data_IF_940347035311
#
_entry.id   IF_940347035311
#
_cell.length_a   1.000
_cell.length_b   1.000
_cell.length_c   1.000
_cell.angle_alpha   90.00
_cell.angle_beta   90.00
_cell.angle_gamma   90.00
#
_symmetry.space_group_name_H-M   'P 1'
#
loop_
_entity.id
_entity.type
_entity.pdbx_description
1 polymer ?
#
# COMPACT_ATOMS: atom_id res chain seq x y z
N UNK A 1 -29.47 20.23 12.18
CA UNK A 1 -28.07 20.37 12.82
C UNK A 1 -27.30 19.27 13.39
N UNK A 2 -28.18 18.11 13.75
CA UNK A 2 -27.64 16.51 14.17
C UNK A 2 -26.58 15.87 12.75
N UNK A 3 -27.46 15.93 11.56
CA UNK A 3 -26.39 15.57 10.67
C UNK A 3 -24.97 16.51 10.29
N UNK A 4 -25.03 17.39 10.47
CA UNK A 4 -24.09 18.23 9.78
C UNK A 4 -22.74 18.36 10.93
N UNK A 5 -23.25 18.16 12.63
CA UNK A 5 -22.65 18.09 13.58
C UNK A 5 -21.55 16.18 13.53
N UNK A 6 -22.69 15.25 12.78
CA UNK A 6 -21.97 13.69 13.27
C UNK A 6 -21.00 13.99 11.53
N UNK A 7 -21.24 14.87 10.65
CA UNK A 7 -20.33 14.87 9.77
C UNK A 7 -18.95 15.43 9.77
N UNK A 8 -19.32 16.89 10.85
CA UNK A 8 -17.84 17.34 10.86
C UNK A 8 -17.48 16.40 11.94
N UNK A 9 -18.11 15.88 12.93
CA UNK A 9 -16.66 15.06 14.04
C UNK A 9 -16.40 13.87 13.49
N UNK A 10 -17.44 13.44 12.37
CA UNK A 10 -16.15 12.13 11.60
C UNK A 10 -15.45 12.62 10.59
N UNK A 11 -15.10 14.27 10.10
CA UNK A 11 -14.31 14.65 9.63
C UNK A 11 -12.82 14.95 10.77
N UNK A 12 -13.10 15.48 11.63
CA UNK A 12 -12.05 15.48 12.86
C UNK A 12 -11.37 14.41 13.25
N UNK A 13 -12.24 13.00 13.30
CA UNK A 13 -11.92 12.10 13.52
C UNK A 13 -11.01 10.75 12.79
N UNK A 14 -11.48 10.87 11.42
CA UNK A 14 -10.99 10.19 10.43
C UNK A 14 -9.90 10.82 10.38
N UNK A 15 -9.04 11.91 10.19
CA UNK A 15 -8.17 12.47 9.51
C UNK A 15 -7.58 13.43 10.87
N UNK A 16 -6.35 12.60 10.96
CA UNK A 16 -5.42 13.09 12.29
C UNK A 16 -4.72 14.03 11.15
N UNK A 17 -3.85 15.18 11.99
CA UNK A 17 -3.13 16.09 10.82
C UNK A 17 -1.63 15.36 9.94
N UNK A 18 -1.30 14.26 10.36
CA UNK A 18 -0.83 13.18 9.71
C UNK A 18 -1.28 12.97 8.21
N UNK A 19 -2.37 12.66 8.24
CA UNK A 19 -2.81 11.84 6.74
C UNK A 19 -3.07 12.68 5.68
N UNK A 20 -3.24 14.13 6.35
CA UNK A 20 -4.08 15.32 5.32
C UNK A 20 -2.52 15.95 4.95
N UNK A 21 -1.49 15.80 5.87
CA UNK A 21 -0.05 15.79 5.59
C UNK A 21 0.81 15.23 4.77
N UNK A 22 0.09 13.66 4.84
CA UNK A 22 0.92 13.03 4.21
C UNK A 22 0.05 12.65 2.57
N UNK A 23 -1.04 12.91 2.57
CA UNK A 23 -1.82 13.52 1.08
C UNK A 23 -1.13 14.82 0.34
N UNK A 24 -0.99 15.74 1.10
CA UNK A 24 -0.12 17.15 1.51
C UNK A 24 1.27 16.34 0.66
N UNK A 25 1.51 15.87 1.13
CA UNK A 25 3.51 15.23 0.56
C UNK A 25 3.24 14.81 -0.49
N UNK A 26 2.05 13.38 -0.58
CA UNK A 26 2.08 12.83 -2.17
C UNK A 26 1.63 13.86 -3.13
N UNK A 27 0.63 14.71 -2.80
CA UNK A 27 0.11 16.05 -3.78
C UNK A 27 1.82 17.14 -4.01
N UNK A 28 2.43 17.40 -2.67
CA UNK A 28 3.76 18.31 -2.97
C UNK A 28 4.82 17.75 -4.49
N UNK A 29 4.85 16.11 -3.80
CA UNK A 29 5.85 14.91 -4.70
C UNK A 29 5.42 15.08 -6.19
N UNK A 30 3.66 14.87 -6.58
CA UNK A 30 3.51 14.62 -7.89
C UNK A 30 3.54 16.35 -8.17
N UNK A 31 3.61 17.70 -7.68
CA UNK A 31 4.09 18.95 -7.93
C UNK A 31 5.02 18.70 -8.93
N UNK A 32 5.87 18.74 -8.07
CA UNK A 32 7.65 18.17 -8.17
C UNK A 32 7.91 17.50 -9.37
N UNK A 33 7.36 16.70 -9.29
CA UNK A 33 7.24 15.23 -10.84
C UNK A 33 7.05 16.58 -11.63
N UNK A 34 5.40 16.95 -11.97
CA UNK A 34 4.67 17.70 -12.85
C UNK A 34 5.65 19.09 -13.51
N UNK A 35 6.56 19.65 -12.43
CA UNK A 35 7.23 20.62 -12.86
C UNK A 35 8.68 19.77 -13.65
N UNK A 36 9.02 19.36 -13.14
CA UNK A 36 10.36 18.13 -13.52
C UNK A 36 9.75 17.82 -14.72
N UNK A 37 9.36 17.34 -15.14
CA UNK A 37 8.78 17.03 -16.51
C UNK A 37 9.04 17.94 -17.52
N UNK A 38 8.03 19.12 -16.54
CA UNK A 38 7.76 20.46 -17.59
C UNK A 38 9.30 21.26 -18.19
N UNK A 39 10.38 21.02 -16.98
CA UNK A 39 11.17 21.98 -17.14
C UNK A 39 12.13 20.75 -18.28
N UNK A 40 12.22 19.82 -17.98
CA UNK A 40 13.23 18.54 -18.73
C UNK A 40 12.28 18.77 -20.25
N UNK A 41 10.80 19.46 -20.21
CA UNK A 41 10.50 19.02 -22.12
C UNK A 41 10.60 20.50 -22.69
N UNK A 42 11.28 21.55 -22.15
CA UNK A 42 11.18 22.77 -22.58
C UNK A 42 12.43 22.60 -23.27
N UNK A 43 13.70 21.66 -22.87
CA UNK A 43 14.59 21.06 -23.51
C UNK A 43 15.03 20.59 -24.86
N UNK A 44 13.57 19.93 -24.86
CA UNK A 44 13.28 18.68 -25.88
C UNK A 44 12.07 19.50 -26.90
N UNK A 45 11.93 20.07 -27.96
CA UNK A 45 11.12 20.77 -28.76
C UNK A 45 10.03 19.60 -29.31
N UNK A 46 9.69 18.81 -28.63
CA UNK A 46 8.18 17.61 -29.44
C UNK A 46 7.11 17.87 -28.11
N UNK A 47 6.39 18.72 -28.61
CA UNK A 47 4.89 18.62 -27.77
C UNK A 47 4.36 17.45 -26.97
N UNK A 48 4.52 16.31 -28.44
CA UNK A 48 3.47 15.26 -28.08
C UNK A 48 4.22 14.29 -27.09
N UNK A 49 5.62 14.69 -26.56
CA UNK A 49 5.94 13.75 -25.53
C UNK A 49 5.28 14.12 -23.44
N UNK A 50 5.38 15.16 -23.43
CA UNK A 50 4.36 16.20 -22.48
C UNK A 50 3.12 15.45 -22.49
N UNK A 51 2.30 15.81 -22.92
CA UNK A 51 0.53 15.11 -22.78
C UNK A 51 0.58 14.04 -22.59
N UNK A 52 1.99 12.96 -23.39
CA UNK A 52 1.85 11.53 -22.89
C UNK A 52 2.23 11.29 -21.28
N UNK A 53 3.27 11.56 -20.86
CA UNK A 53 3.64 11.53 -19.73
C UNK A 53 2.68 11.76 -18.49
N UNK A 54 1.81 12.97 -18.77
CA UNK A 54 1.54 13.89 -17.95
C UNK A 54 -0.03 12.50 -17.87
N UNK A 55 -0.48 12.25 -19.06
CA UNK A 55 -1.82 11.43 -19.07
C UNK A 55 -1.52 10.25 -18.18
N UNK A 56 -0.24 9.60 -18.62
CA UNK A 56 -0.08 7.70 -17.61
C UNK A 56 0.16 7.95 -16.26
N UNK A 57 0.77 9.82 -15.83
CA UNK A 57 0.65 10.06 -13.97
C UNK A 57 -0.35 9.74 -13.22
N UNK A 58 -2.05 10.72 -14.37
CA UNK A 58 -2.95 10.44 -13.88
C UNK A 58 -3.66 9.53 -13.74
N UNK A 59 -3.72 8.23 -14.59
CA UNK A 59 -4.04 6.96 -15.10
C UNK A 59 -3.51 6.55 -13.69
N UNK A 60 -1.69 6.03 -13.29
CA UNK A 60 -1.45 5.51 -12.46
C UNK A 60 -2.12 5.75 -10.67
N UNK A 61 -2.15 7.13 -11.11
CA UNK A 61 -2.76 8.13 -9.71
C UNK A 61 -4.13 7.19 -9.05
N UNK A 62 -4.98 7.48 -9.73
CA UNK A 62 -6.11 7.08 -9.93
C UNK A 62 -6.34 5.69 -9.42
N UNK A 63 -5.58 4.95 -10.68
CA UNK A 63 -5.37 3.44 -9.83
C UNK A 63 -5.20 3.14 -8.81
N UNK A 64 -4.36 4.05 -8.34
CA UNK A 64 -3.63 3.52 -6.82
C UNK A 64 -4.82 4.06 -5.95
N UNK A 65 -5.50 5.12 -6.17
CA UNK A 65 -6.99 5.62 -5.33
C UNK A 65 -7.81 3.95 -5.47
N UNK A 66 -7.79 3.97 -6.66
CA UNK A 66 -9.03 2.51 -6.92
C UNK A 66 -8.74 1.29 -6.09
N UNK A 67 -7.40 1.02 -5.88
CA UNK A 67 -6.70 -0.03 -4.42
C UNK A 67 -7.17 -0.08 -3.83
N UNK A 68 -6.88 1.31 -3.55
CA UNK A 68 -6.81 1.95 -1.97
C UNK A 68 -8.07 1.74 -1.42
N UNK A 69 -9.22 2.52 -1.94
CA UNK A 69 -10.57 2.63 -1.70
C UNK A 69 -11.38 0.92 -1.96
N UNK A 70 -11.05 0.38 -2.53
CA UNK A 70 -11.38 -1.29 -2.89
C UNK A 70 -11.04 -2.04 -1.85
N UNK A 71 -9.61 -2.28 -1.79
CA UNK A 71 -9.26 -3.37 -0.53
C UNK A 71 -9.43 -3.04 0.59
N UNK A 72 -8.96 -2.03 0.88
CA UNK A 72 -8.80 -1.82 2.33
C UNK A 72 -10.44 -0.65 2.93
N UNK A 73 -11.27 -0.93 2.56
CA UNK A 73 -12.95 -0.17 3.14
C UNK A 73 -12.77 0.02 4.41
N UNK A 74 -12.18 -1.16 5.21
CA UNK A 74 -13.09 -1.07 7.26
C UNK A 74 -12.30 0.12 7.24
N UNK A 75 -10.85 0.58 7.35
CA UNK A 75 -10.49 1.49 7.84
C UNK A 75 -10.42 2.54 7.40
N UNK A 76 -11.20 2.83 6.06
CA UNK A 76 -11.29 4.35 5.51
C UNK A 76 -12.63 4.62 6.12
N UNK A 77 -13.87 3.46 6.09
CA UNK A 77 -15.26 4.04 6.83
C UNK A 77 -15.81 4.15 7.74
N UNK A 78 -15.31 3.78 8.48
CA UNK A 78 -15.62 3.68 10.45
C UNK A 78 -14.52 2.95 10.60
N UNK A 79 -13.57 3.70 11.72
CA UNK A 79 -13.18 3.24 12.78
C UNK A 79 -13.41 2.57 13.95
N UNK A 80 -12.80 1.63 14.43
CA UNK A 80 -13.73 0.64 15.91
C UNK A 80 -13.48 1.87 16.49
N UNK A 81 -12.97 3.11 16.78
CA UNK A 81 -13.12 4.05 17.72
C UNK A 81 -14.32 5.14 17.42
N UNK A 82 -14.66 5.19 16.08
CA UNK A 82 -15.73 5.81 15.46
C UNK A 82 -17.04 5.14 15.93
N UNK A 83 -16.71 3.76 15.57
CA UNK A 83 -18.08 2.95 16.19
C UNK A 83 -18.81 2.48 17.77
N UNK A 84 -17.66 2.84 18.51
CA UNK A 84 -17.03 2.68 19.67
C UNK A 84 -18.63 4.66 20.36
N UNK A 85 -18.01 5.50 19.39
CA UNK A 85 -18.56 6.08 19.68
C UNK A 85 -19.87 6.72 19.19
N UNK A 86 -20.38 6.27 17.97
CA UNK A 86 -21.26 6.31 16.92
C UNK A 86 -22.17 5.49 17.40
N UNK A 87 -22.44 4.50 17.97
CA UNK A 87 -22.99 3.68 18.92
C UNK A 87 -23.86 4.73 20.00
N UNK A 88 -22.82 5.35 21.05
CA UNK A 88 -22.85 6.08 21.81
C UNK A 88 -24.33 7.56 20.95
N UNK A 89 -24.29 8.12 20.22
CA UNK A 89 -24.58 8.70 19.86
C UNK A 89 -26.32 9.04 19.96
N UNK A 90 -27.38 9.09 20.31
CA UNK A 90 -28.82 9.13 20.12
C UNK A 90 -29.21 9.77 19.03
N UNK A 91 -28.66 8.80 18.04
CA UNK A 91 -29.33 9.41 16.45
C UNK A 91 -30.03 7.97 16.23
N UNK A 92 -30.84 8.20 14.78
CA UNK A 92 -31.10 7.16 14.39
C UNK A 92 -30.55 6.66 13.13
N UNK A 93 -30.35 5.23 12.99
CA UNK A 93 -29.76 4.40 12.00
C UNK A 93 -29.08 5.31 10.10
N UNK A 94 -30.41 5.66 9.90
CA UNK A 94 -30.42 6.28 8.87
C UNK A 94 -29.65 7.94 8.91
N UNK A 95 -29.29 8.50 9.55
CA UNK A 95 -29.31 9.54 9.94
C UNK A 95 -27.49 9.64 10.47
N UNK A 96 -27.11 8.39 11.08
CA UNK A 96 -25.54 8.24 11.32
C UNK A 96 -25.22 7.48 10.03
N UNK A 97 -25.71 6.53 8.83
CA UNK A 97 -25.74 6.48 7.81
C UNK A 97 -25.56 7.69 6.82
N UNK A 98 -26.23 8.60 6.64
CA UNK A 98 -26.10 9.51 5.56
C UNK A 98 -25.01 10.91 6.56
N UNK A 99 -25.03 10.86 7.42
CA UNK A 99 -24.01 11.49 8.17
C UNK A 99 -22.29 11.39 7.52
N UNK A 100 -22.27 9.87 7.86
CA UNK A 100 -21.11 9.27 7.43
C UNK A 100 -20.74 9.29 5.89
N UNK A 101 -21.57 8.68 5.29
CA UNK A 101 -21.69 9.33 3.15
C UNK A 101 -21.34 10.53 3.18
N UNK A 102 -22.03 11.39 4.10
CA UNK A 102 -21.46 13.02 3.45
C UNK A 102 -20.20 13.90 3.70
N UNK A 103 -19.68 13.13 5.16
CA UNK A 103 -18.32 13.45 5.46
C UNK A 103 -17.23 12.74 4.67
N UNK A 104 -17.59 11.43 3.79
CA UNK A 104 -16.83 11.00 3.27
C UNK A 104 -16.86 11.90 1.37
N UNK A 105 -17.79 12.08 1.09
CA UNK A 105 -17.95 12.66 -0.03
C UNK A 105 -17.22 14.30 0.22
N UNK A 106 -17.50 15.14 1.29
CA UNK A 106 -16.93 16.26 1.59
C UNK A 106 -14.90 15.75 1.70
N UNK A 107 -14.84 14.82 1.95
CA UNK A 107 -13.16 14.35 2.26
C UNK A 107 -12.55 14.04 0.85
N UNK A 108 -13.59 13.33 0.17
CA UNK A 108 -12.98 13.17 -1.25
C UNK A 108 -13.19 14.30 -2.54
N UNK A 109 -14.18 15.68 -2.04
CA UNK A 109 -13.75 16.20 -2.88
C UNK A 109 -12.87 16.79 -2.59
N UNK A 110 -12.17 17.29 -1.75
CA UNK A 110 -11.43 17.67 -1.30
C UNK A 110 -9.63 16.88 -1.66
N UNK A 111 -9.28 15.68 -1.81
CA UNK A 111 -8.27 14.57 -2.20
C UNK A 111 -8.68 14.74 -3.81
N UNK A 112 -9.44 14.62 -4.57
CA UNK A 112 -9.89 14.46 -5.64
C UNK A 112 -9.79 15.83 -6.62
N UNK A 113 -9.83 16.97 -5.58
CA UNK A 113 -9.54 18.11 -5.93
C UNK A 113 -8.02 18.65 -6.65
N UNK A 114 -7.72 18.00 -5.94
CA UNK A 114 -6.09 17.76 -6.39
C UNK A 114 -5.94 17.31 -7.51
N UNK A 115 -6.60 17.26 -8.30
CA UNK A 115 -6.51 16.27 -9.50
C UNK A 115 -6.83 17.32 -10.90
N UNK A 116 -7.59 18.49 -10.18
CA UNK A 116 -8.07 19.57 -11.47
C UNK A 116 -6.76 19.95 -12.06
N UNK A 117 -5.42 20.73 -11.65
CA UNK A 117 -4.33 21.12 -11.92
C UNK A 117 -3.39 20.17 -12.85
N UNK A 118 -4.02 18.85 -12.76
CA UNK A 118 -2.87 18.24 -13.80
C UNK A 118 -3.65 17.55 -14.56
N UNK A 119 -5.34 17.38 -14.51
CA UNK A 119 -6.55 16.85 -15.67
C UNK A 119 -7.01 18.76 -16.79
N UNK A 120 -6.96 20.08 -16.13
CA UNK A 120 -7.10 21.14 -16.58
C UNK A 120 -6.24 21.35 -17.93
N UNK A 121 -5.34 20.81 -17.98
CA UNK A 121 -4.56 21.25 -19.15
C UNK A 121 -5.11 20.37 -20.13
N UNK A 122 -5.27 18.96 -20.08
CA UNK A 122 -5.81 18.26 -21.06
C UNK A 122 -7.02 18.56 -21.65
N UNK A 123 -8.39 18.21 -20.74
CA UNK A 123 -9.48 17.99 -20.26
C UNK A 123 -10.36 19.83 -20.26
N UNK A 124 -9.77 20.90 -20.31
CA UNK A 124 -10.22 21.78 -19.86
C UNK A 124 -11.06 21.59 -18.75
N UNK A 125 -12.27 21.82 -19.31
CA UNK A 125 -13.69 22.57 -18.24
C UNK A 125 -14.12 20.78 -17.88
N UNK A 126 -13.42 19.66 -18.59
CA UNK A 126 -13.57 18.37 -18.52
C UNK A 126 -13.31 17.83 -17.10
N UNK A 127 -11.97 18.40 -16.76
CA UNK A 127 -11.76 18.49 -15.39
C UNK A 127 -12.39 18.51 -14.34
N UNK A 128 -13.81 19.64 -14.62
CA UNK A 128 -14.72 19.65 -13.69
C UNK A 128 -15.76 18.99 -13.27
N UNK A 129 -15.94 18.01 -14.42
CA UNK A 129 -16.82 17.19 -14.35
C UNK A 129 -16.35 15.95 -14.15
N UNK A 130 -15.03 15.79 -14.46
CA UNK A 130 -14.17 14.29 -13.66
C UNK A 130 -14.08 14.49 -12.56
N UNK A 131 -14.05 15.46 -12.23
CA UNK A 131 -13.33 15.70 -10.27
C UNK A 131 -14.68 15.12 -10.00
N UNK A 132 -16.02 15.44 -10.26
CA UNK A 132 -16.88 15.70 -9.20
C UNK A 132 -17.68 14.18 -9.10
N UNK A 133 -17.41 13.72 -10.32
CA UNK A 133 -17.73 12.17 -10.74
C UNK A 133 -16.70 11.43 -9.55
N UNK A 134 -15.68 11.72 -9.70
CA UNK A 134 -14.51 10.46 -9.03
C UNK A 134 -14.82 11.22 -7.34
N UNK A 135 -15.63 11.76 -7.68
CA UNK A 135 -15.24 12.11 -5.89
C UNK A 135 -16.29 11.42 -4.98
N UNK A 136 -17.66 11.51 -6.10
CA UNK A 136 -19.13 10.73 -5.88
C UNK A 136 -17.99 8.78 -5.83
N UNK A 137 -17.64 8.65 -6.76
CA UNK A 137 -16.98 7.16 -7.30
C UNK A 137 -16.51 6.85 -5.99
N UNK A 138 -15.07 7.14 -5.77
CA UNK A 138 -14.54 6.75 -4.33
C UNK A 138 -15.28 7.12 -3.03
N UNK A 139 -16.45 7.43 -3.07
CA UNK A 139 -17.36 7.89 -1.73
C UNK A 139 -18.08 6.16 -1.61
N UNK A 140 -18.27 5.92 -2.60
CA UNK A 140 -19.05 4.88 -2.64
C UNK A 140 -19.02 3.19 -3.01
N UNK A 141 -17.43 3.58 -3.85
CA UNK A 141 -17.21 2.20 -3.53
C UNK A 141 -16.42 1.36 -2.52
N UNK A 142 -16.02 2.04 -1.26
CA UNK A 142 -15.88 1.41 -0.66
C UNK A 142 -17.12 0.79 0.33
N UNK A 143 -17.89 1.58 0.39
CA UNK A 143 -19.70 1.03 1.16
C UNK A 143 -19.98 0.08 0.28
N UNK A 144 -19.41 -0.24 -0.96
CA UNK A 144 -19.97 -1.39 -1.80
C UNK A 144 -19.15 -2.50 -1.91
N UNK A 145 -17.87 -2.46 -1.70
CA UNK A 145 -16.91 -3.33 -1.05
C UNK A 145 -17.00 -3.67 0.49
N UNK A 146 -17.40 -3.49 1.53
CA UNK A 146 -18.00 -4.11 2.29
C UNK A 146 -18.90 -5.21 3.02
N UNK A 147 -19.75 -4.87 1.57
CA UNK A 147 -20.46 -5.82 1.85
C UNK A 147 -20.11 -7.13 0.71
N UNK A 148 -19.38 -6.77 -0.20
CA UNK A 148 -18.62 -8.11 -0.73
C UNK A 148 -17.90 -8.95 -0.07
N UNK A 149 -17.97 -10.48 -0.41
CA UNK A 149 -17.18 -11.51 0.32
C UNK A 149 -15.47 -10.84 -0.08
N UNK A 150 -14.64 -11.22 0.62
CA UNK A 150 -13.06 -11.17 0.44
C UNK A 150 -12.48 -11.57 -1.17
N UNK A 151 -13.16 -12.67 -1.48
CA UNK A 151 -12.89 -12.86 -2.84
C UNK A 151 -13.34 -12.12 -3.85
N UNK A 152 -15.15 -12.03 -4.05
CA UNK A 152 -15.68 -10.91 -5.00
C UNK A 152 -14.67 -9.77 -4.66
N UNK A 153 -14.74 -9.39 -3.82
CA UNK A 153 -13.92 -7.82 -3.32
C UNK A 153 -13.02 -7.40 -4.26
N UNK A 154 -11.65 -8.79 -3.70
CA UNK A 154 -10.51 -8.50 -4.92
C UNK A 154 -10.94 -8.60 -6.30
N UNK A 155 -11.81 -9.82 -7.09
CA UNK A 155 -12.37 -9.89 -8.56
C UNK A 155 -13.25 -8.46 -8.64
N UNK A 156 -13.86 -7.75 -8.17
CA UNK A 156 -14.19 -6.21 -8.32
C UNK A 156 -13.15 -5.73 -8.42
N UNK A 157 -12.25 -5.16 -7.34
CA UNK A 157 -10.97 -4.37 -7.38
C UNK A 157 -10.63 -4.72 -9.13
N UNK A 158 -10.16 -5.99 -8.99
CA UNK A 158 -8.91 -6.64 -10.61
C UNK A 158 -9.77 -5.98 -11.64
N UNK A 159 -11.27 -6.40 -12.01
CA UNK A 159 -11.79 -5.51 -12.88
C UNK A 159 -12.28 -4.52 -13.32
N UNK A 160 -11.88 -3.64 -12.01
CA UNK A 160 -12.37 -2.49 -12.16
C UNK A 160 -10.81 -1.36 -12.90
N UNK A 161 -10.36 -2.26 -12.08
CA UNK A 161 -8.49 -1.75 -12.09
C UNK A 161 -8.01 -1.71 -13.70
N UNK A 162 -8.71 -3.18 -14.05
CA UNK A 162 -8.49 -3.43 -15.96
C UNK A 162 -8.72 -2.53 -16.61
N UNK A 163 -9.93 -2.47 -15.73
CA UNK A 163 -11.30 -1.35 -16.96
C UNK A 163 -10.13 0.03 -17.16
N UNK A 164 -9.77 0.52 -15.96
CA UNK A 164 -9.22 1.74 -15.87
C UNK A 164 -7.95 2.15 -16.62
N UNK A 165 -6.79 0.84 -16.13
CA UNK A 165 -5.69 0.82 -17.39
C UNK A 165 -5.94 0.69 -18.03
N UNK A 166 -7.23 -0.22 -18.85
CA UNK A 166 -6.91 0.12 -20.31
C UNK A 166 -6.90 1.04 -21.11
N UNK A 167 -6.73 2.30 -21.08
CA UNK A 167 -6.84 3.86 -21.50
C UNK A 167 -5.24 3.69 -21.37
N UNK A 168 -4.50 3.04 -21.05
CA UNK A 168 -3.01 2.89 -21.25
C UNK A 168 -3.01 2.60 -22.35
N UNK A 169 -3.32 1.31 -22.77
CA UNK A 169 -3.59 0.89 -24.23
C UNK A 169 -4.66 1.43 -25.09
N UNK A 170 -4.74 3.04 -25.07
CA UNK A 170 -5.70 3.01 -25.75
C UNK A 170 -7.07 2.94 -26.28
N UNK A 171 -7.74 1.83 -25.30
CA UNK A 171 -8.77 1.08 -25.37
C UNK A 171 -10.10 2.46 -25.18
N UNK A 172 -10.94 2.21 -26.06
CA UNK A 172 -11.81 3.74 -25.83
C UNK A 172 -12.72 3.65 -25.44
N UNK A 173 -13.43 2.08 -24.56
CA UNK A 173 -14.15 2.56 -23.64
C UNK A 173 -14.20 1.81 -21.75
N UNK A 174 -12.66 2.63 -21.61
CA UNK A 174 -12.50 3.14 -20.36
C UNK A 174 -13.21 4.31 -19.77
N UNK A 175 -13.03 4.18 -18.71
CA UNK A 175 -13.31 5.93 -18.12
C UNK A 175 -12.29 6.51 -18.13
N UNK A 176 -11.25 6.13 -18.24
CA UNK A 176 -9.92 6.80 -18.72
C UNK A 176 -9.46 7.72 -19.89
N UNK A 177 -9.98 6.77 -20.75
CA UNK A 177 -9.86 7.19 -21.83
C UNK A 177 -10.25 8.75 -22.70
N UNK A 178 -10.83 9.32 -21.40
CA UNK A 178 -11.85 10.70 -21.84
C UNK A 178 -10.41 11.90 -22.34
N UNK A 179 -8.97 11.32 -21.42
CA UNK A 179 -7.67 11.93 -21.63
C UNK A 179 -6.83 11.55 -22.92
N UNK A 180 -7.82 10.43 -23.72
CA UNK A 180 -7.95 10.72 -25.67
C UNK A 180 -8.84 11.50 -26.35
N UNK A 181 -9.45 12.33 -25.21
CA UNK A 181 -10.35 12.74 -26.16
C UNK A 181 -11.68 11.97 -26.69
N UNK A 182 -11.47 11.12 -26.03
CA UNK A 182 -13.23 10.20 -26.15
C UNK A 182 -14.00 11.17 -25.25
N UNK A 183 -15.23 11.25 -25.64
CA UNK A 183 -16.07 11.66 -25.25
C UNK A 183 -17.00 11.28 -24.50
N UNK A 184 -17.69 9.49 -25.01
CA UNK A 184 -18.24 9.07 -24.20
C UNK A 184 -17.62 8.20 -22.88
N UNK A 185 -16.63 8.28 -22.65
CA UNK A 185 -15.90 8.08 -21.81
C UNK A 185 -16.48 8.60 -20.31
N UNK A 186 -17.04 9.87 -20.69
CA UNK A 186 -17.76 10.61 -19.31
C UNK A 186 -18.98 9.87 -19.36
N UNK A 187 -19.87 9.25 -20.52
CA UNK A 187 -20.83 8.93 -19.67
C UNK A 187 -20.62 7.05 -19.42
N UNK A 188 -19.39 6.59 -19.63
CA UNK A 188 -19.19 5.36 -18.75
C UNK A 188 -18.70 5.56 -17.61
N UNK A 189 -18.04 6.69 -17.32
CA UNK A 189 -18.14 6.85 -15.65
C UNK A 189 -19.15 7.19 -14.99
N UNK A 190 -19.95 8.27 -15.54
CA UNK A 190 -21.34 8.61 -15.02
C UNK A 190 -21.88 7.03 -14.85
N UNK A 191 -22.21 6.18 -15.89
CA UNK A 191 -23.20 5.05 -15.65
C UNK A 191 -22.25 3.76 -14.67
N UNK A 192 -20.95 4.18 -14.68
CA UNK A 192 -20.48 3.20 -13.28
C UNK A 192 -20.55 4.09 -12.23
N UNK A 193 -20.83 5.60 -12.27
CA UNK A 193 -21.02 6.01 -10.91
C UNK A 193 -22.50 5.79 -10.27
N UNK A 194 -23.57 5.77 -11.40
CA UNK A 194 -24.89 5.51 -11.04
C UNK A 194 -25.11 4.11 -10.12
N UNK A 195 -24.10 3.07 -11.08
CA UNK A 195 -24.39 1.40 -10.73
C UNK A 195 -23.82 1.40 -9.60
N UNK A 196 -22.74 1.94 -9.00
CA UNK A 196 -22.03 2.08 -7.68
C UNK A 196 -22.97 2.80 -6.85
N UNK A 197 -23.80 3.46 -6.94
CA UNK A 197 -23.95 4.36 -5.94
C UNK A 197 -25.59 3.61 -5.93
N UNK A 198 -26.12 2.79 -6.89
CA UNK A 198 -27.11 2.03 -6.80
C UNK A 198 -27.26 1.58 -5.23
N UNK A 199 -26.20 0.41 -6.29
CA UNK A 199 -25.82 -1.09 -5.39
C UNK A 199 -24.91 -0.88 -3.80
N UNK A 200 -24.21 0.29 -3.79
CA UNK A 200 -23.81 0.92 -2.10
C UNK A 200 -25.10 1.23 -1.47
N UNK A 201 -25.71 2.05 -1.73
CA UNK A 201 -27.59 2.17 -0.91
C UNK A 201 -28.28 1.34 -1.02
N UNK A 202 -28.46 0.13 -2.21
CA UNK A 202 -29.55 -0.37 -1.88
C UNK A 202 -29.46 -1.55 -0.91
N UNK A 203 -30.55 -1.35 0.01
CA UNK A 203 -30.36 -2.15 1.60
C UNK A 203 -28.92 -1.82 2.24
N UNK A 204 -28.74 -0.69 2.60
CA UNK A 204 -27.86 0.00 3.19
C UNK A 204 -28.22 0.11 4.80
N UNK A 205 -27.12 -1.26 5.54
CA UNK A 205 -27.92 -1.07 7.25
C UNK A 205 -26.33 -0.42 7.53
N UNK A 206 -26.64 -0.07 8.77
CA UNK A 206 -25.31 0.54 9.93
C UNK A 206 -24.49 -0.38 9.98
N UNK A 207 -24.96 -1.50 10.58
CA UNK A 207 -23.91 -2.85 11.02
C UNK A 207 -23.37 -3.33 9.75
N UNK A 208 -23.92 -2.83 8.70
CA UNK A 208 -22.91 -3.35 8.05
C UNK A 208 -21.55 -2.58 7.75
N UNK A 209 -21.98 -0.92 7.45
CA UNK A 209 -20.84 -0.24 8.00
C UNK A 209 -19.94 -0.40 9.08
N UNK A 210 -20.42 -1.47 9.88
CA UNK A 210 -19.20 -1.43 11.16
C UNK A 210 -19.13 -3.28 11.38
N UNK A 211 -19.55 -3.59 10.67
CA UNK A 211 -19.06 -5.63 10.52
C UNK A 211 -17.60 -5.76 10.54
N UNK A 212 -17.04 -5.52 11.42
CA UNK A 212 -15.43 -5.75 11.85
C UNK A 212 -15.28 -7.24 12.10
N UNK A 213 -14.45 -7.45 11.17
CA UNK A 213 -14.74 -9.38 11.19
C UNK A 213 -13.86 -9.39 12.45
N UNK A 214 -14.01 -10.08 13.66
CA UNK A 214 -12.90 -10.63 14.79
C UNK A 214 -13.20 -11.88 14.05
N UNK A 215 -12.44 -12.18 13.56
CA UNK A 215 -11.72 -13.67 13.36
C UNK A 215 -10.72 -13.73 14.06
N UNK A 216 -11.24 -14.07 15.44
CA UNK A 216 -10.34 -14.92 16.77
C UNK A 216 -10.28 -16.48 15.98
N UNK A 217 -8.81 -17.30 16.35
CA UNK A 217 -8.94 -18.45 16.77
C UNK A 217 -9.26 -19.27 15.09
N UNK A 218 -7.79 -19.31 14.50
CA UNK A 218 -7.27 -19.42 13.78
C UNK A 218 -6.47 -21.24 13.99
N UNK A 219 -7.19 -22.68 13.62
CA UNK A 219 -6.48 -23.67 13.74
C UNK A 219 -5.39 -23.69 13.18
N UNK A 220 -3.70 -24.28 13.23
CA UNK A 220 -3.00 -24.24 13.02
C UNK A 220 -3.38 -25.95 11.53
N UNK A 221 -3.44 -25.34 10.25
CA UNK A 221 -3.68 -25.84 9.30
C UNK A 221 -2.48 -27.03 8.86
N UNK A 222 -1.58 -26.52 8.73
CA UNK A 222 -0.18 -27.42 8.53
C UNK A 222 1.14 -26.99 9.55
N UNK A 223 1.28 -27.70 10.72
CA UNK A 223 2.51 -28.03 11.28
C UNK A 223 3.49 -28.03 10.49
N UNK A 224 5.28 -27.33 10.63
CA UNK A 224 6.34 -27.32 9.71
C UNK A 224 7.16 -28.28 10.96
N UNK A 225 7.23 -29.65 9.82
CA UNK A 225 8.38 -30.65 10.80
C UNK A 225 9.79 -30.06 10.61
N UNK A 226 10.54 -30.07 11.82
CA UNK A 226 12.17 -29.26 11.54
C UNK A 226 12.84 -30.71 11.96
N UNK A 227 13.91 -31.33 11.42
CA UNK A 227 14.13 -32.43 11.80
C UNK A 227 15.11 -31.65 12.82
N UNK A 228 16.04 -32.44 13.41
CA UNK A 228 16.96 -32.18 14.74
C UNK A 228 17.93 -31.73 14.57
N UNK A 229 18.55 -32.32 13.27
CA UNK A 229 19.93 -32.20 12.74
C UNK A 229 20.34 -31.34 11.67
N UNK A 230 19.12 -30.09 11.67
CA UNK A 230 18.91 -29.18 10.26
C UNK A 230 19.82 -27.93 11.42
N UNK A 231 21.00 -26.89 10.44
CA UNK A 231 21.61 -25.73 11.12
C UNK A 231 20.17 -24.74 11.27
N UNK A 232 20.26 -23.80 12.51
CA UNK A 232 19.22 -22.81 12.72
C UNK A 232 18.93 -21.95 11.21
N UNK A 233 19.98 -21.18 10.22
CA UNK A 233 19.45 -20.94 8.78
C UNK A 233 18.54 -21.80 8.34
N UNK A 234 19.00 -22.78 7.53
CA UNK A 234 18.28 -23.60 6.95
C UNK A 234 17.29 -24.31 7.87
N UNK A 235 16.90 -23.88 8.82
CA UNK A 235 15.25 -23.93 9.39
C UNK A 235 14.03 -22.58 9.04
N UNK A 236 14.89 -21.85 9.68
CA UNK A 236 14.14 -20.77 9.26
C UNK A 236 14.08 -20.20 7.43
N UNK A 237 14.83 -21.06 6.98
CA UNK A 237 15.09 -20.82 5.28
C UNK A 237 13.66 -21.65 4.99
N UNK A 238 13.70 -23.10 4.92
CA UNK A 238 12.59 -23.70 4.89
C UNK A 238 10.72 -23.25 5.39
N UNK A 239 10.84 -22.18 6.55
CA UNK A 239 9.55 -21.94 7.22
C UNK A 239 9.11 -20.96 6.21
N UNK A 240 10.88 -19.77 5.85
CA UNK A 240 10.15 -18.75 4.91
C UNK A 240 10.30 -18.93 3.39
N UNK A 241 10.95 -19.58 3.10
CA UNK A 241 10.27 -20.31 1.80
C UNK A 241 8.90 -21.07 1.81
N UNK A 242 8.60 -21.82 2.20
CA UNK A 242 7.17 -22.56 2.07
C UNK A 242 5.89 -21.28 2.41
N UNK A 243 6.34 -20.54 3.66
CA UNK A 243 5.14 -19.43 4.22
C UNK A 243 5.77 -18.12 4.24
N UNK A 244 5.44 -17.27 3.10
CA UNK A 244 5.03 -15.77 3.78
C UNK A 244 4.61 -14.78 3.87
N UNK A 245 4.88 -14.29 5.23
CA UNK A 245 4.13 -13.67 6.19
C UNK A 245 3.73 -12.30 5.89
N UNK A 246 2.99 -11.87 5.01
CA UNK A 246 2.49 -10.50 4.27
C UNK A 246 1.78 -9.69 5.58
N UNK A 247 2.05 -8.69 6.01
CA UNK A 247 1.23 -8.16 7.32
C UNK A 247 1.26 -6.61 7.15
N UNK A 248 0.50 -6.05 7.96
CA UNK A 248 0.71 -4.43 7.78
C UNK A 248 -0.56 -3.98 9.26
N UNK A 249 -0.22 -2.80 9.25
CA UNK A 249 -1.63 -2.26 10.08
C UNK A 249 -2.78 -1.75 9.47
N UNK A 250 -3.72 -2.40 9.39
CA UNK A 250 -4.84 -2.41 8.48
C UNK A 250 -5.26 -1.29 8.86
N UNK A 251 -5.13 -0.08 10.37
CA UNK A 251 -5.56 1.05 10.22
C UNK A 251 -4.54 2.01 10.83
N UNK A 252 -4.46 3.37 9.98
CA UNK A 252 -4.07 3.96 10.03
C UNK A 252 -3.91 5.29 11.08
N UNK A 253 -5.20 5.58 11.67
CA UNK A 253 -5.43 6.47 12.25
C UNK A 253 -5.70 6.26 13.62
N UNK A 254 -6.27 5.02 14.46
CA UNK A 254 -6.87 4.41 15.75
C UNK A 254 -6.64 3.59 15.84
N UNK A 255 -6.11 2.86 16.80
CA UNK A 255 -5.73 1.73 17.37
C UNK A 255 -5.76 0.73 16.55
N UNK A 256 -4.72 0.72 15.88
CA UNK A 256 -4.87 -0.34 14.59
C UNK A 256 -4.31 -1.67 15.11
N UNK A 257 -5.49 -3.01 14.67
CA UNK A 257 -5.22 -4.08 14.43
C UNK A 257 -4.21 -4.42 13.29
N UNK A 258 -3.15 -5.23 13.95
CA UNK A 258 -2.27 -5.92 13.00
C UNK A 258 -2.69 -6.78 12.61
N UNK A 259 -3.14 -7.25 11.08
CA UNK A 259 -3.53 -8.06 10.69
C UNK A 259 -2.45 -8.77 9.71
N UNK A 260 -1.95 -10.37 10.02
CA UNK A 260 -1.22 -10.80 9.43
C UNK A 260 -1.64 -12.35 8.54
N UNK A 261 -1.36 -12.07 7.15
CA UNK A 261 -1.88 -13.09 6.40
C UNK A 261 -0.27 -13.87 5.73
N UNK A 262 -0.36 -15.33 6.44
CA UNK A 262 0.44 -16.79 6.04
C UNK A 262 -0.10 -16.72 4.69
N UNK A 263 1.09 -16.76 3.71
CA UNK A 263 0.34 -17.42 2.59
C UNK A 263 1.80 -18.04 2.35
N UNK A 264 1.34 -19.38 1.06
CA UNK A 264 2.25 -20.10 0.52
C UNK A 264 3.04 -19.53 -0.51
N UNK A 265 4.51 -19.57 -0.48
CA UNK A 265 5.00 -18.42 -1.80
C UNK A 265 4.25 -18.93 -3.10
N UNK A 266 4.10 -20.10 -3.56
CA UNK A 266 3.56 -20.24 -4.73
C UNK A 266 2.48 -19.47 -5.36
N UNK A 267 1.65 -19.48 -4.08
CA UNK A 267 0.33 -18.43 -4.41
C UNK A 267 0.44 -16.95 -4.77
N UNK A 268 1.92 -16.13 -4.60
CA UNK A 268 2.08 -15.21 -4.42
C UNK A 268 3.45 -14.75 -5.92
N UNK A 269 3.72 -16.13 -6.20
CA UNK A 269 5.10 -16.31 -7.84
C UNK A 269 4.27 -16.07 -8.49
N UNK A 270 2.96 -17.28 -8.59
CA UNK A 270 2.39 -17.66 -10.16
C UNK A 270 1.64 -15.92 -10.20
N UNK A 271 1.77 -15.28 -9.78
CA UNK A 271 0.78 -13.58 -10.08
C UNK A 271 1.71 -13.31 -10.27
N UNK A 272 3.49 -13.06 -9.99
CA UNK A 272 4.63 -12.38 -10.03
C UNK A 272 5.30 -12.76 -11.50
N UNK A 273 4.90 -14.30 -11.84
CA UNK A 273 5.65 -14.84 -12.89
C UNK A 273 4.47 -14.05 -13.91
N UNK A 274 3.34 -14.08 -13.89
CA UNK A 274 2.39 -13.54 -14.95
C UNK A 274 2.71 -11.78 -15.20
N UNK A 275 3.12 -11.58 -14.09
CA UNK A 275 3.72 -9.76 -14.05
C UNK A 275 4.92 -9.91 -14.81
N UNK A 276 6.07 -10.38 -14.62
CA UNK A 276 6.95 -10.36 -15.18
C UNK A 276 6.87 -10.94 -16.76
N UNK A 277 6.01 -11.80 -17.32
CA UNK A 277 5.45 -11.47 -18.30
C UNK A 277 4.95 -10.43 -18.79
N UNK A 278 4.37 -9.73 -18.71
CA UNK A 278 3.71 -8.32 -18.67
C UNK A 278 4.43 -7.54 -19.09
N UNK A 279 5.51 -7.59 -18.11
CA UNK A 279 6.39 -6.26 -18.39
C UNK A 279 7.25 -6.73 -19.32
N UNK A 280 7.85 -8.01 -19.58
CA UNK A 280 9.09 -8.41 -20.71
C UNK A 280 8.01 -8.23 -22.02
N UNK A 281 6.30 -8.27 -22.03
CA UNK A 281 5.59 -7.58 -23.47
C UNK A 281 5.45 -6.17 -23.84
N UNK A 282 5.39 -5.10 -22.11
CA UNK A 282 5.12 -4.13 -22.21
C UNK A 282 6.03 -3.41 -21.06
N UNK A 283 7.37 -2.83 -21.82
CA UNK A 283 8.36 -2.59 -20.93
C UNK A 283 8.30 -1.48 -20.17
N UNK A 284 7.18 -0.59 -20.91
CA UNK A 284 6.45 0.53 -20.01
C UNK A 284 5.61 0.56 -18.66
N UNK A 285 5.63 -0.50 -18.42
CA UNK A 285 4.62 -1.11 -17.15
C UNK A 285 5.59 -1.09 -16.35
N UNK A 286 6.83 -1.06 -16.53
CA UNK A 286 7.95 -1.42 -14.85
C UNK A 286 8.35 -0.71 -14.04
N UNK A 287 7.62 0.69 -14.06
CA UNK A 287 7.35 1.40 -12.84
C UNK A 287 6.23 0.70 -11.95
N UNK A 288 5.05 0.81 -12.92
CA UNK A 288 4.20 0.12 -11.98
C UNK A 288 4.38 -1.21 -11.55
N UNK A 289 5.60 -1.72 -11.97
CA UNK A 289 5.73 -3.20 -11.18
C UNK A 289 7.12 -2.97 -9.90
N UNK A 290 7.76 -2.14 -10.70
CA UNK A 290 8.47 -1.34 -9.53
C UNK A 290 7.83 -0.71 -7.90
N UNK A 291 6.79 -0.15 -8.31
CA UNK A 291 6.01 -0.03 -6.98
C UNK A 291 5.21 -0.92 -6.49
N UNK A 292 4.40 -1.97 -7.20
CA UNK A 292 4.25 -2.96 -6.26
C UNK A 292 5.69 -4.34 -5.78
N UNK A 293 6.86 -4.41 -6.35
CA UNK A 293 7.40 -4.57 -5.71
C UNK A 293 8.14 -4.08 -4.37
N UNK A 294 7.57 -2.41 -4.39
CA UNK A 294 8.40 -1.76 -3.25
C UNK A 294 7.32 -1.98 -2.39
N UNK A 295 5.74 -2.24 -2.62
CA UNK A 295 4.35 -2.32 -1.73
C UNK A 295 5.04 -3.85 -0.95
N UNK A 296 5.26 -4.84 -1.74
CA UNK A 296 5.66 -6.37 -0.79
C UNK A 296 6.39 -5.90 -0.35
N UNK A 297 7.45 -5.54 -0.46
CA UNK A 297 8.45 -5.75 0.36
C UNK A 297 7.88 -4.58 1.72
N UNK A 298 7.76 -3.54 1.59
CA UNK A 298 6.74 -2.26 2.87
C UNK A 298 6.09 -3.89 3.48
N UNK A 299 5.19 -4.10 3.34
CA UNK A 299 4.51 -5.43 4.12
C UNK A 299 5.26 -6.68 4.80
N UNK A 300 5.80 -7.06 3.67
CA UNK A 300 7.06 -8.06 4.39
C UNK A 300 7.86 -7.63 5.32
N UNK A 301 8.16 -6.13 5.30
CA UNK A 301 9.13 -5.65 6.46
C UNK A 301 8.52 -5.26 7.30
N UNK A 302 6.98 -4.55 7.14
CA UNK A 302 6.28 -4.64 8.45
C UNK A 302 5.69 -5.82 9.10
N UNK A 303 5.72 -6.79 8.60
CA UNK A 303 5.36 -8.37 9.34
C UNK A 303 6.58 -8.59 10.24
N UNK A 304 7.95 -8.33 9.98
CA UNK A 304 8.80 -8.75 10.54
C UNK A 304 9.38 -8.64 11.93
N UNK A 305 9.80 -9.77 12.34
CA UNK A 305 9.84 -9.71 14.32
C UNK A 305 8.30 -9.28 14.89
N UNK A 306 7.07 -9.14 13.99
CA UNK A 306 6.35 -9.21 14.79
C UNK A 306 5.50 -10.44 15.81
N UNK A 307 5.20 -10.97 14.55
CA UNK A 307 5.09 -12.21 14.63
C UNK A 307 5.70 -13.33 15.21
N UNK A 308 6.95 -13.08 15.52
CA UNK A 308 8.24 -14.20 15.90
C UNK A 308 7.74 -13.90 17.31
N UNK A 309 7.90 -15.37 18.25
CA UNK A 309 7.37 -15.19 19.60
C UNK A 309 9.32 -15.35 19.55
N UNK A 310 9.49 -13.77 19.92
CA UNK A 310 10.94 -13.15 20.36
C UNK A 310 11.54 -13.84 21.47
N UNK A 311 10.76 -14.31 22.79
CA UNK A 311 10.99 -14.63 23.89
C UNK A 311 11.72 -15.84 24.06
N UNK A 312 10.64 -16.99 22.77
CA UNK A 312 10.89 -18.75 22.41
C UNK A 312 12.19 -18.16 21.90
N UNK A 313 12.49 -17.38 20.78
CA UNK A 313 13.56 -17.79 19.89
C UNK A 313 14.89 -17.15 20.53
N UNK A 314 14.94 -16.59 21.38
CA UNK A 314 16.21 -15.68 22.31
C UNK A 314 16.33 -16.56 23.31
N UNK A 315 15.44 -17.14 23.84
CA UNK A 315 15.90 -18.06 24.81
C UNK A 315 17.47 -19.26 24.14
N UNK A 316 16.75 -19.36 22.88
CA UNK A 316 18.02 -20.75 22.76
C UNK A 316 19.18 -19.84 21.87
N UNK A 317 19.23 -18.90 20.96
CA UNK A 317 20.37 -18.13 20.59
C UNK A 317 20.35 -16.47 20.82
N UNK A 318 21.50 -15.87 20.47
CA UNK A 318 21.84 -14.69 20.66
C UNK A 318 20.84 -14.02 20.57
N UNK A 319 20.30 -12.64 20.45
CA UNK A 319 19.96 -11.84 19.44
C UNK A 319 20.75 -11.10 18.21
N UNK A 320 21.58 -10.98 17.77
CA UNK A 320 22.58 -10.97 16.83
C UNK A 320 22.71 -12.46 16.03
N UNK A 321 22.66 -13.22 16.45
CA UNK A 321 22.61 -14.41 15.68
C UNK A 321 21.46 -14.93 14.79
N UNK A 322 20.11 -14.76 16.42
CA UNK A 322 18.84 -14.78 15.57
C UNK A 322 18.44 -14.20 14.53
N UNK A 323 18.64 -12.63 14.68
CA UNK A 323 18.23 -11.63 13.63
C UNK A 323 18.98 -11.91 12.23
N UNK A 324 20.63 -12.59 12.12
CA UNK A 324 21.01 -12.65 10.96
C UNK A 324 20.49 -13.73 10.02
N UNK A 325 20.30 -14.96 11.14
CA UNK A 325 19.78 -16.18 10.20
C UNK A 325 18.88 -15.77 9.66
N UNK A 326 17.65 -15.02 10.02
CA UNK A 326 16.33 -14.63 10.39
C UNK A 326 16.05 -13.33 8.91
N UNK A 327 16.67 -12.64 8.67
CA UNK A 327 16.73 -11.71 8.15
C UNK A 327 17.27 -12.33 6.59
N UNK A 328 18.72 -12.53 6.95
CA UNK A 328 19.31 -13.57 5.26
C UNK A 328 18.33 -14.22 4.84
N UNK A 329 17.62 -15.35 5.56
CA UNK A 329 16.61 -16.21 4.75
C UNK A 329 15.56 -15.86 4.39
N UNK A 330 14.88 -14.27 4.93
CA UNK A 330 13.92 -13.74 4.74
C UNK A 330 13.96 -13.16 3.16
N UNK A 331 15.32 -12.36 3.54
CA UNK A 331 15.81 -11.44 2.11
C UNK A 331 16.53 -12.48 0.77
N UNK A 332 16.61 -14.18 1.48
CA UNK A 332 16.09 -14.86 -0.33
C UNK A 332 15.20 -15.35 -0.35
N UNK A 333 14.26 -15.54 0.20
CA UNK A 333 12.66 -15.70 0.20
C UNK A 333 12.67 -14.26 -0.61
N UNK A 334 12.43 -13.35 -0.82
CA UNK A 334 12.38 -12.24 -1.85
C UNK A 334 13.31 -12.30 -3.05
N UNK A 335 14.56 -12.61 -2.74
CA UNK A 335 15.06 -13.01 -4.49
C UNK A 335 14.18 -14.10 -5.11
N UNK A 336 14.24 -14.74 -4.54
CA UNK A 336 13.14 -16.28 -5.08
C UNK A 336 11.82 -15.57 -5.94
N UNK A 337 11.16 -14.28 -5.05
CA UNK A 337 9.90 -14.32 -5.38
C UNK A 337 10.53 -13.01 -6.04
N UNK A 338 11.40 -12.41 -6.65
CA UNK A 338 11.52 -11.28 -7.42
C UNK A 338 12.37 -11.63 -8.80
N UNK A 339 12.95 -12.95 -8.72
CA UNK A 339 14.01 -13.68 -9.91
C UNK A 339 13.35 -12.83 -11.18
N UNK A 340 11.79 -13.00 -11.06
CA UNK A 340 11.16 -13.59 -12.24
C UNK A 340 11.28 -12.16 -13.43
N UNK A 341 10.97 -11.12 -11.80
CA UNK A 341 10.85 -9.65 -12.77
C UNK A 341 12.28 -9.20 -13.30
N UNK A 342 12.94 -9.12 -12.25
CA UNK A 342 14.51 -9.24 -13.12
C UNK A 342 14.75 -9.17 -13.94
N UNK A 343 14.43 -10.87 -14.46
CA UNK A 343 15.02 -11.38 -15.81
C UNK A 343 14.53 -10.50 -16.79
N UNK A 344 12.80 -10.72 -16.36
CA UNK A 344 12.27 -9.87 -17.13
C UNK A 344 12.57 -8.48 -17.86
N UNK A 345 12.51 -7.75 -17.12
CA UNK A 345 13.40 -6.16 -17.18
C UNK A 345 14.83 -6.47 -17.84
N UNK A 346 15.21 -7.50 -17.92
CA UNK A 346 17.17 -7.55 -18.69
C UNK A 346 16.48 -7.64 -19.19
N UNK A 347 15.81 -9.04 -20.06
CA UNK A 347 15.02 -8.97 -21.47
C UNK A 347 14.56 -8.08 -22.01
N UNK A 348 13.88 -7.36 -21.45
CA UNK A 348 13.24 -6.03 -21.86
C UNK A 348 13.95 -4.73 -22.05
N UNK A 349 15.16 -4.84 -21.80
CA UNK A 349 16.80 -4.02 -21.91
C UNK A 349 16.85 -2.68 -20.99
N UNK A 350 15.14 -2.96 -19.83
CA UNK A 350 15.73 -2.00 -19.05
C UNK A 350 16.11 -2.34 -17.84
N UNK A 351 17.39 -1.79 -17.94
CA UNK A 351 18.74 -2.30 -16.63
C UNK A 351 18.71 -1.71 -15.25
N UNK A 352 17.79 -0.45 -15.03
CA UNK A 352 17.88 0.74 -14.55
C UNK A 352 17.25 -0.15 -13.47
N UNK A 353 16.10 -0.40 -13.92
CA UNK A 353 14.73 -1.36 -13.34
C UNK A 353 15.32 -2.54 -13.00
N UNK A 354 15.79 -3.59 -13.55
CA UNK A 354 16.26 -4.51 -13.03
C UNK A 354 17.36 -5.06 -12.32
N UNK A 355 18.32 -3.61 -11.93
CA UNK A 355 19.34 -3.60 -10.78
C UNK A 355 18.67 -3.06 -9.60
N UNK A 356 17.60 -2.01 -9.68
CA UNK A 356 16.51 -2.16 -8.58
C UNK A 356 15.92 -2.86 -8.31
N UNK A 357 15.52 -4.05 -9.03
CA UNK A 357 14.74 -4.54 -8.14
C UNK A 357 15.72 -5.93 -7.64
N UNK A 358 16.67 -5.65 -8.32
CA UNK A 358 17.75 -6.89 -7.32
C UNK A 358 17.96 -6.12 -5.89
N UNK A 359 18.21 -5.00 -5.66
CA UNK A 359 18.34 -4.21 -4.66
C UNK A 359 17.45 -4.49 -3.37
N UNK A 360 16.04 -4.92 -3.87
CA UNK A 360 14.58 -4.59 -2.56
C UNK A 360 15.11 -5.51 -1.90
N UNK A 361 15.52 -6.65 -2.25
CA UNK A 361 15.44 -7.53 -1.06
C UNK A 361 16.88 -7.29 0.25
N UNK A 362 17.55 -6.27 -0.26
CA UNK A 362 18.75 -5.85 0.53
C UNK A 362 18.37 -4.56 1.22
N UNK A 363 17.51 -3.84 0.69
CA UNK A 363 16.86 -2.63 1.22
C UNK A 363 15.82 -3.35 2.61
N UNK A 364 15.35 -4.12 2.13
CA UNK A 364 14.35 -5.13 3.20
C UNK A 364 14.99 -5.32 4.81
N UNK A 365 16.53 -5.43 4.49
CA UNK A 365 17.29 -5.94 5.31
C UNK A 365 16.79 -4.32 6.99
N UNK A 366 17.45 -3.11 5.90
CA UNK A 366 17.57 -1.86 6.28
C UNK A 366 16.21 -1.83 6.76
N UNK A 367 14.92 -2.05 6.27
CA UNK A 367 13.66 -1.04 6.41
C UNK A 367 13.33 -2.46 7.59
N UNK A 368 13.02 -3.73 7.93
CA UNK A 368 13.13 -4.89 8.70
C UNK A 368 13.89 -4.10 10.54
N UNK A 369 14.58 -3.92 10.12
CA UNK A 369 16.08 -3.45 11.19
C UNK A 369 15.43 -2.50 12.25
N UNK A 370 15.09 -1.01 11.09
CA UNK A 370 14.86 0.35 11.59
C UNK A 370 13.17 0.08 12.25
N UNK A 371 12.31 -0.57 11.49
CA UNK A 371 11.02 -1.09 12.18
C UNK A 371 11.13 -1.76 13.37
N UNK A 372 12.03 -2.59 13.52
CA UNK A 372 12.45 -4.12 14.52
C UNK A 372 12.74 -2.65 15.95
N UNK A 373 13.67 -2.00 15.58
CA UNK A 373 14.19 -1.15 16.73
C UNK A 373 13.05 0.26 17.53
N UNK A 374 12.77 0.67 16.22
CA UNK A 374 12.25 2.10 16.43
C UNK A 374 10.31 1.60 16.70
N UNK A 375 10.24 1.09 15.80
CA UNK A 375 8.57 0.13 16.03
C UNK A 375 8.30 -1.27 16.73
N UNK A 376 8.80 -1.09 17.75
CA UNK A 376 8.22 -2.78 18.58
C UNK A 376 7.10 -2.61 18.64
N UNK A 377 6.65 -4.19 17.96
CA UNK A 377 5.03 -4.02 18.35
C UNK A 377 5.00 -4.88 19.62
N UNK A 378 4.18 -4.45 20.85
CA UNK A 378 4.17 -5.47 21.92
C UNK A 378 3.02 -6.67 21.24
N UNK A 379 3.84 -7.86 21.81
CA UNK A 379 3.27 -9.15 21.61
C UNK A 379 2.13 -9.04 22.41
N UNK A 380 1.52 -8.30 23.48
CA UNK A 380 0.53 -8.69 24.53
C UNK A 380 -0.66 -7.36 24.24
N UNK A 381 -0.88 -6.89 23.14
CA UNK A 381 -2.21 -6.14 22.86
C UNK A 381 -1.96 -4.87 21.70
N UNK A 382 -3.30 -4.14 21.76
CA UNK A 382 -3.69 -2.96 21.15
C UNK A 382 -2.82 -1.71 21.07
N UNK A 383 -2.08 -1.63 19.84
CA UNK A 383 -1.50 -0.51 19.88
C UNK A 383 -1.87 0.91 20.11
N UNK A 384 -1.48 1.81 20.71
CA UNK A 384 -1.47 3.60 20.65
C UNK A 384 -0.56 3.88 19.58
N UNK A 385 -0.87 4.98 18.90
CA UNK A 385 -0.58 6.05 17.82
C UNK A 385 0.50 6.75 18.72
N UNK A 386 1.77 6.36 19.01
CA UNK A 386 2.71 7.07 19.66
C UNK A 386 3.23 8.25 18.34
N UNK A 387 3.08 9.54 18.38
CA UNK A 387 3.57 10.36 17.22
C UNK A 387 5.27 9.87 17.27
N UNK A 388 5.98 9.67 18.25
CA UNK A 388 7.29 9.26 18.41
C UNK A 388 7.47 7.76 17.67
N UNK A 389 6.25 7.20 17.34
CA UNK A 389 6.91 5.93 16.31
C UNK A 389 6.76 6.03 15.09
N UNK A 390 5.53 7.23 14.95
CA UNK A 390 5.12 7.82 13.43
C UNK A 390 6.25 8.30 12.81
N UNK A 391 6.80 9.21 13.56
CA UNK A 391 8.31 9.94 12.87
C UNK A 391 9.30 9.46 13.09
N UNK A 392 9.19 8.49 13.66
CA UNK A 392 10.93 6.88 13.18
C UNK A 392 10.08 5.97 12.42
N UNK A 393 8.61 5.71 12.19
CA UNK A 393 8.45 4.77 10.65
C UNK A 393 8.71 5.66 9.42
N UNK A 394 8.00 7.34 9.67
CA UNK A 394 8.84 8.36 8.60
C UNK A 394 10.32 8.60 8.34
N UNK A 395 10.95 8.23 9.47
CA UNK A 395 12.24 8.43 9.20
C UNK A 395 12.95 6.92 8.91
N UNK A 396 12.21 5.78 9.12
CA UNK A 396 12.91 4.54 8.32
C UNK A 396 12.36 4.39 6.85
N UNK A 397 11.43 5.52 6.09
CA UNK A 397 11.07 4.84 4.88
C UNK A 397 11.27 5.86 4.23
N UNK A 398 11.53 7.05 4.55
CA UNK A 398 12.52 8.03 3.38
C UNK A 398 13.47 7.81 3.16
N UNK A 399 14.85 7.62 3.78
CA UNK A 399 15.81 7.05 3.24
C UNK A 399 15.73 6.00 2.38
N UNK A 400 14.89 4.96 2.29
CA UNK A 400 14.42 3.84 1.13
C UNK A 400 14.25 4.28 0.10
N UNK A 401 13.39 4.93 0.28
CA UNK A 401 12.35 6.25 -1.05
C UNK A 401 13.10 6.77 -1.77
N UNK A 402 13.94 7.47 -1.19
CA UNK A 402 15.28 8.45 -1.78
C UNK A 402 16.19 6.97 -2.28
N UNK A 403 16.72 6.24 -1.56
CA UNK A 403 17.64 4.76 -2.00
C UNK A 403 17.22 4.52 -3.72
N UNK A 404 15.41 4.29 -3.65
CA UNK A 404 14.91 3.58 -4.68
C UNK A 404 14.83 4.81 -5.81
N UNK A 405 14.65 6.09 -5.81
CA UNK A 405 14.58 7.24 -7.16
C UNK A 405 16.08 7.36 -7.29
N UNK A 406 16.66 7.16 -6.26
CA UNK A 406 18.64 7.32 -6.83
C UNK A 406 18.94 5.65 -7.58
N UNK A 407 18.37 4.73 -7.17
CA UNK A 407 18.61 3.69 -7.90
C UNK A 407 18.31 3.49 -9.09
N UNK A 408 16.97 3.96 -9.91
CA UNK A 408 16.69 4.33 -10.95
C UNK A 408 18.04 5.21 -11.95
N UNK A 409 18.62 6.31 -11.15
CA UNK A 409 19.38 6.86 -12.01
C UNK A 409 21.04 6.37 -12.23
N UNK A 410 21.31 6.29 -10.72
CA UNK A 410 22.71 5.54 -10.30
C UNK A 410 22.41 4.26 -9.27
N UNK A 411 22.12 3.17 -10.68
CA UNK A 411 21.89 1.60 -9.89
C UNK A 411 23.39 1.10 -9.04
N UNK A 412 24.14 1.43 -9.57
CA UNK A 412 25.68 0.66 -9.17
C UNK A 412 25.99 1.39 -7.94
N UNK A 413 26.13 2.50 -7.79
CA UNK A 413 26.27 3.52 -6.67
C UNK A 413 24.92 3.17 -5.28
N UNK A 414 23.70 2.91 -5.61
CA UNK A 414 23.08 2.90 -4.54
C UNK A 414 22.91 1.19 -4.16
N UNK A 415 23.28 0.21 -4.92
CA UNK A 415 23.66 -1.00 -4.61
C UNK A 415 24.39 -1.10 -3.70
N UNK A 416 25.62 -0.32 -4.13
CA UNK A 416 26.85 -0.07 -3.39
C UNK A 416 27.11 0.05 -1.81
N UNK A 417 26.20 1.82 -2.12
CA UNK A 417 25.40 1.95 -0.30
C UNK A 417 24.94 1.59 0.73
N UNK A 418 23.82 0.87 0.00
CA UNK A 418 23.01 -0.28 0.64
C UNK A 418 24.04 -1.46 0.75
N UNK A 419 24.69 -2.11 0.24
CA UNK A 419 25.53 -3.24 1.26
C UNK A 419 26.42 -2.68 2.18
N UNK A 420 26.89 -1.43 2.03
CA UNK A 420 27.70 -1.16 3.12
C UNK A 420 26.35 -0.75 4.57
N UNK A 421 25.45 -0.50 4.28
CA UNK A 421 24.33 -0.05 5.54
C UNK A 421 24.17 -1.49 6.05
N UNK A 422 23.28 -2.13 5.01
CA UNK A 422 23.59 -3.72 5.38
C UNK A 422 24.52 -4.46 6.45
N UNK A 423 25.89 -4.03 5.66
CA UNK A 423 26.97 -4.70 6.36
C UNK A 423 26.80 -4.35 8.34
N UNK A 424 26.73 -2.85 8.40
CA UNK A 424 26.88 -2.44 9.27
C UNK A 424 25.60 -3.54 10.27
N UNK A 425 24.65 -3.59 9.80
CA UNK A 425 23.02 -4.34 10.45
C UNK A 425 23.78 -5.68 10.68
N UNK A 426 24.25 -6.33 9.87
CA UNK A 426 24.92 -7.78 10.35
C UNK A 426 25.82 -7.82 11.31
N UNK A 427 26.85 -6.62 10.92
CA UNK A 427 28.54 -6.49 12.06
C UNK A 427 27.94 -6.07 13.72
N UNK A 428 26.75 -4.98 13.93
CA UNK A 428 26.36 -4.59 14.94
C UNK A 428 25.60 -5.34 15.64
N UNK A 429 26.71 -6.04 16.89
CA UNK A 429 25.44 -6.79 18.15
C UNK A 429 24.42 -6.25 19.13
N UNK A 430 25.40 -5.18 19.16
CA UNK A 430 24.40 -4.14 20.15
C UNK A 430 23.43 -3.44 19.45
N UNK A 431 23.43 -3.32 18.40
CA UNK A 431 22.29 -2.79 17.65
C UNK A 431 20.90 -3.89 18.28
N UNK A 432 21.18 -4.71 18.07
CA UNK A 432 20.29 -6.42 17.81
C UNK A 432 19.40 -6.30 19.33
N UNK A 433 20.91 -6.19 20.28
CA UNK A 433 20.18 -6.41 21.62
C UNK A 433 19.17 -5.53 22.25
N UNK A 434 19.49 -4.23 22.02
CA UNK A 434 18.63 -3.20 22.65
C UNK A 434 17.02 -3.17 21.33
N UNK A 435 17.41 -3.87 20.06
CA UNK A 435 16.10 -3.66 19.17
C UNK A 435 14.94 -4.83 19.63
N UNK A 436 15.77 -5.74 20.58
CA UNK A 436 14.78 -7.12 20.87
C UNK A 436 14.54 -6.76 22.34
N UNK A 437 15.78 -6.07 23.40
CA UNK A 437 14.99 -5.78 24.62
C UNK A 437 14.20 -4.66 24.51
N UNK A 438 14.23 -3.95 23.36
CA UNK A 438 12.54 -2.48 23.23
C UNK A 438 11.24 -3.74 23.27
N UNK A 439 11.46 -4.52 22.49
CA UNK A 439 10.69 -5.78 21.76
C UNK A 439 9.83 -6.53 23.08
N UNK A 440 10.74 -6.51 23.88
CA UNK A 440 10.41 -7.62 25.35
C UNK A 440 10.08 -6.42 26.32
N UNK A 441 10.64 -5.37 27.09
CA UNK A 441 10.47 -4.50 27.86
C UNK A 441 9.40 -3.71 27.45
N UNK A 442 9.13 -2.97 26.40
CA UNK A 442 8.12 -2.31 25.96
C UNK A 442 6.52 -2.22 26.63
N UNK A 443 6.30 -1.44 27.99
CA UNK A 443 5.06 -1.70 28.04
C UNK A 443 4.45 -0.79 27.55
N UNK A 444 3.43 -0.88 26.65
CA UNK A 444 2.25 -0.52 26.10
C UNK A 444 2.99 0.04 24.39
#
# INVERSE_FOLDING_TARGET
>A
MKLFKIAWLKIRSTYSLPLLIFSMLVLIFYIYIGVLEAEVTHLIPNNSFTLTSFKTTIIELIAIYLISYSIFPTSRVISKSDQDFLFMIPADEKELAIGIICSYLIINLLVVGVLIPFTAPILSFGSFALFLMFSILFSFIPILSLRLRTLYRVIFTILLLLWFISAYFNFPYSPLSMLDNYTYSYFILLGLTIVVIFFSLYKLNVYDLVRVNYQSTRSIKNPITFSPSSSPLITMLKKNINLIELGGRVSQATGGQYVIARVKIYYILIPIIALALLVYLFPTTSFLVFLTEFLILLNYAQASFINEPLWLDLSIMSPSKFARNYLVSKTLTLYILFIPLTISEILSRNISFAIASLEFPLTFIYLSSMLARFYPVPQSGTQVLNLRRLIFTIIGIIPVLVILFLSLVFPLFTFLIIAIVVSYFFLNERFWEKAFENAISSPY
#
